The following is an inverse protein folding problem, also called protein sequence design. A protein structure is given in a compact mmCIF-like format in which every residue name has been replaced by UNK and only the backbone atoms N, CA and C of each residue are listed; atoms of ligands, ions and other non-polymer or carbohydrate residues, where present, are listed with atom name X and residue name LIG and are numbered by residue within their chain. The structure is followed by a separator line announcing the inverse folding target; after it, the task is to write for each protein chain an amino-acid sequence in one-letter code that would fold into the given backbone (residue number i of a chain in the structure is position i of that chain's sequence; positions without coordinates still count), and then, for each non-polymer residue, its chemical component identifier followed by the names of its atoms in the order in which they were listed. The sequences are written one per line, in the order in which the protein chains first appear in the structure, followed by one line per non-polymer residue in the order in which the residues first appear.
data_IF_749647799642
#
_entry.id   IF_749647799642
#
_cell.length_a   1.000
_cell.length_b   1.000
_cell.length_c   1.000
_cell.angle_alpha   90.00
_cell.angle_beta   90.00
_cell.angle_gamma   90.00
#
_symmetry.space_group_name_H-M   'P 1'
#
loop_
_entity.id
_entity.type
_entity.pdbx_description
1 polymer ?
#
# COMPACT_ATOMS: atom_id res chain seq x y z
N UNK A 1 -4.57 -14.29 4.45
CA UNK A 1 -5.22 -12.83 3.96
C UNK A 1 -4.23 -12.44 2.92
N UNK A 2 -4.85 -12.31 1.32
CA UNK A 2 -3.91 -11.70 0.04
C UNK A 2 -3.96 -10.45 0.10
N UNK A 3 -5.00 -9.51 0.30
CA UNK A 3 -4.96 -7.75 0.36
C UNK A 3 -3.96 -7.38 1.23
N UNK A 4 -3.68 -8.12 2.80
CA UNK A 4 -2.99 -7.62 3.58
C UNK A 4 -1.52 -7.75 3.08
N UNK A 5 -1.67 -8.68 2.98
CA UNK A 5 -0.12 -9.26 1.97
C UNK A 5 0.49 -8.38 1.02
N UNK A 6 -0.54 -7.92 0.12
CA UNK A 6 0.10 -6.68 -0.95
C UNK A 6 -0.21 -5.58 -0.85
N UNK A 7 -0.65 -5.14 0.48
CA UNK A 7 -0.36 -4.09 0.80
C UNK A 7 0.69 -3.55 1.68
N UNK A 8 1.09 -4.93 2.66
CA UNK A 8 2.34 -4.84 3.40
C UNK A 8 3.58 -4.63 1.95
N UNK A 9 3.62 -5.40 1.42
CA UNK A 9 4.71 -5.24 0.30
C UNK A 9 4.66 -3.63 -0.67
N UNK A 10 3.70 -3.44 -0.81
CA UNK A 10 3.44 -2.12 -1.25
C UNK A 10 3.83 -0.76 -0.59
N UNK A 11 3.64 -0.79 0.63
CA UNK A 11 3.62 0.13 1.69
C UNK A 11 5.50 -0.03 2.05
N UNK A 12 6.22 -1.22 1.88
CA UNK A 12 7.45 -1.43 1.49
C UNK A 12 8.28 -0.92 0.22
N UNK A 13 7.33 -0.74 -0.74
CA UNK A 13 8.03 -0.29 -1.80
C UNK A 13 8.18 1.17 -1.85
N UNK A 14 6.89 1.97 -1.64
CA UNK A 14 6.71 3.46 -1.46
C UNK A 14 7.69 3.87 -0.38
N UNK A 15 8.05 3.21 1.00
CA UNK A 15 8.92 3.89 1.96
C UNK A 15 9.81 3.57 1.54
N UNK A 16 10.38 2.59 0.83
CA UNK A 16 12.06 2.60 0.33
C UNK A 16 11.93 3.48 -0.85
N UNK A 17 10.69 4.05 -1.49
CA UNK A 17 11.08 5.48 -2.59
C UNK A 17 11.23 6.53 -1.82
N UNK A 18 10.48 6.53 -0.85
CA UNK A 18 10.40 7.68 -0.39
C UNK A 18 11.64 7.94 0.20
N UNK A 19 12.28 6.95 1.16
CA UNK A 19 13.96 7.04 1.49
C UNK A 19 14.65 7.26 0.37
N UNK A 20 14.74 6.79 -0.52
CA UNK A 20 15.73 6.82 -1.79
C UNK A 20 15.52 8.65 -2.61
N UNK A 21 14.70 9.33 -2.24
CA UNK A 21 14.54 10.70 -2.50
C UNK A 21 14.60 11.39 -1.44
N UNK A 22 14.60 11.57 -0.57
CA UNK A 22 14.79 11.38 0.52
C UNK A 22 13.78 12.65 1.35
N UNK A 23 12.42 11.83 0.99
CA UNK A 23 11.52 12.61 0.94
C UNK A 23 11.04 12.05 2.77
N UNK A 24 10.07 12.69 3.15
CA UNK A 24 10.15 12.64 5.21
C UNK A 24 8.63 12.36 5.22
N UNK A 25 7.65 12.21 4.05
CA UNK A 25 6.37 12.11 4.00
C UNK A 25 5.92 11.92 2.11
N UNK A 26 5.03 11.04 2.90
CA UNK A 26 3.81 10.54 1.27
C UNK A 26 2.82 10.52 2.07
N UNK A 27 1.94 11.54 0.74
CA UNK A 27 0.94 12.19 0.62
C UNK A 27 -0.38 11.37 0.11
N UNK A 28 -0.04 10.70 -0.73
CA UNK A 28 -1.20 9.70 -1.13
C UNK A 28 -0.03 8.54 -1.80
N UNK A 29 -1.37 7.37 -1.92
CA UNK A 29 -0.28 5.61 -2.84
C UNK A 29 -1.85 5.87 -3.79
N UNK A 30 -1.39 5.45 -4.47
CA UNK A 30 -2.88 5.27 -5.49
C UNK A 30 -2.09 3.81 -6.63
N UNK A 31 -3.24 3.01 -6.47
CA UNK A 31 -3.02 1.40 -7.09
C UNK A 31 -4.47 1.48 -8.02
N UNK A 32 -3.87 0.64 -9.21
CA UNK A 32 -4.78 0.43 -10.29
C UNK A 32 -4.92 -1.21 -10.01
N UNK A 33 -6.58 -1.31 -9.83
CA UNK A 33 -6.67 -3.07 -9.38
C UNK A 33 -6.88 -3.50 -11.01
N UNK A 34 -6.75 -4.45 -11.24
CA UNK A 34 -7.84 -5.09 -12.83
C UNK A 34 -8.88 -6.12 -12.50
N UNK A 35 -9.81 -5.56 -13.16
CA UNK A 35 -10.75 -5.95 -13.01
C UNK A 35 -10.96 -7.81 -13.06
N UNK A 36 -9.80 -8.27 -13.37
CA UNK A 36 -9.92 -9.93 -14.13
C UNK A 36 -8.77 -10.28 -12.30
N UNK A 37 -8.39 -9.18 -11.39
CA UNK A 37 -7.28 -10.13 -10.48
C UNK A 37 -8.15 -10.79 -9.22
N UNK A 38 -9.24 -10.91 -8.96
CA UNK A 38 -10.07 -10.81 -7.80
C UNK A 38 -9.25 -10.26 -6.40
N UNK A 39 -8.94 -9.31 -6.67
CA UNK A 39 -8.46 -8.69 -5.56
C UNK A 39 -9.99 -7.28 -5.17
N UNK A 40 -10.40 -7.26 -4.29
CA UNK A 40 -11.43 -6.32 -3.70
C UNK A 40 -10.53 -5.10 -3.05
N UNK A 41 -10.97 -3.89 -3.75
CA UNK A 41 -10.07 -2.91 -3.06
C UNK A 41 -10.83 -2.01 -2.06
N UNK A 42 -11.80 -2.49 -1.72
CA UNK A 42 -12.13 -2.35 -0.17
C UNK A 42 -11.45 -2.87 1.41
N UNK A 43 -10.90 -4.11 0.60
CA UNK A 43 -10.04 -5.04 1.72
C UNK A 43 -8.90 -4.49 1.71
N UNK A 44 -8.44 -3.78 0.52
CA UNK A 44 -7.17 -3.08 0.43
C UNK A 44 -7.36 -1.78 0.99
N UNK A 45 -7.91 -1.01 1.11
CA UNK A 45 -8.11 0.05 1.64
C UNK A 45 -8.01 -0.20 3.62
N UNK A 46 -8.28 -1.33 3.79
CA UNK A 46 -9.11 -2.03 5.03
C UNK A 46 -7.73 -2.63 5.29
N UNK A 47 -6.65 -3.33 4.36
CA UNK A 47 -5.77 -3.68 4.86
C UNK A 47 -4.55 -2.12 5.14
N UNK A 48 -4.52 -1.24 4.16
CA UNK A 48 -3.82 0.12 4.35
C UNK A 48 -4.26 0.85 5.61
N UNK A 49 -5.09 0.93 6.32
CA UNK A 49 -5.72 1.67 7.44
C UNK A 49 -4.65 0.78 8.48
N UNK A 50 -4.22 -0.93 8.03
CA UNK A 50 -4.18 -1.37 8.95
C UNK A 50 -2.10 -1.33 9.05
N UNK A 51 -1.52 -1.73 8.15
CA UNK A 51 -0.31 -1.83 7.73
C UNK A 51 0.55 -0.68 8.05
N UNK A 52 -0.30 1.05 7.53
CA UNK A 52 0.38 2.17 7.65
C UNK A 52 0.16 2.52 9.44
N UNK A 53 0.20 1.77 10.21
CA UNK A 53 -0.47 2.36 11.43
C UNK A 53 1.49 2.09 12.11
N UNK A 54 1.68 3.12 12.04
CA UNK A 54 2.97 3.43 13.33
C UNK A 54 4.54 4.04 11.82
N UNK A 55 4.27 4.06 11.03
CA UNK A 55 4.85 5.15 9.63
C UNK A 55 4.94 6.54 9.68
#
# INVERSE_FOLDING_TARGET
MHEVSIMEQTLEIALNHAKKQGATRIHWVKMKVGELSGVIPEALEFAFDVVAKGT
#
